data_IF_294922744939
#
_entry.id   IF_294922744939
#
_cell.length_a   1.000
_cell.length_b   1.000
_cell.length_c   1.000
_cell.angle_alpha   90.00
_cell.angle_beta   90.00
_cell.angle_gamma   90.00
#
_symmetry.space_group_name_H-M   'P 1'
#
loop_
_entity.id
_entity.type
_entity.pdbx_description
1 polymer ?
#
# COMPACT_ATOMS: atom_id res chain seq x y z
N UNK A 1 8.39 -32.65 25.61
CA UNK A 1 7.15 -32.01 25.84
C UNK A 1 7.75 -30.53 26.18
N UNK A 2 7.79 -29.66 25.05
CA UNK A 2 8.25 -28.60 24.78
C UNK A 2 7.33 -27.45 25.90
N UNK A 3 7.67 -27.04 26.32
CA UNK A 3 6.38 -25.67 27.32
C UNK A 3 6.77 -24.82 26.64
N UNK A 4 5.86 -24.19 25.98
CA UNK A 4 6.40 -23.04 24.91
C UNK A 4 5.60 -21.82 26.23
N UNK A 5 6.73 -21.12 26.69
CA UNK A 5 6.60 -20.02 27.45
C UNK A 5 5.25 -19.10 26.89
N UNK A 6 4.63 -18.66 28.13
CA UNK A 6 3.53 -17.89 27.79
C UNK A 6 3.70 -16.77 27.52
N UNK A 7 3.97 -15.32 26.74
CA UNK A 7 4.67 -13.91 26.81
C UNK A 7 3.26 -13.26 27.38
N UNK A 8 4.05 -12.06 27.87
CA UNK A 8 3.11 -10.95 28.40
C UNK A 8 1.77 -10.79 27.71
N UNK A 9 1.73 -11.06 26.62
CA UNK A 9 0.55 -10.23 25.91
C UNK A 9 -0.64 -11.47 25.55
N UNK A 10 -0.56 -12.55 25.87
CA UNK A 10 -0.91 -14.23 26.27
C UNK A 10 -1.25 -13.81 27.62
N UNK A 11 -0.55 -13.32 28.45
CA UNK A 11 -0.77 -13.94 29.91
C UNK A 11 -2.03 -12.65 30.35
N UNK A 12 -1.89 -11.76 30.08
CA UNK A 12 -2.65 -10.21 29.97
C UNK A 12 -3.93 -10.53 29.43
N UNK A 13 -3.85 -11.21 28.19
CA UNK A 13 -5.12 -11.51 27.31
C UNK A 13 -6.38 -12.62 28.25
N UNK A 14 -5.40 -13.29 28.53
CA UNK A 14 -5.65 -14.68 29.68
C UNK A 14 -6.46 -13.91 30.73
N UNK A 15 -5.67 -13.06 31.45
CA UNK A 15 -6.41 -12.18 33.02
C UNK A 15 -7.44 -11.82 31.84
N UNK A 16 -7.40 -10.88 30.97
CA UNK A 16 -8.42 -9.99 30.54
C UNK A 16 -9.90 -11.05 30.50
N UNK A 17 -9.73 -12.24 29.82
CA UNK A 17 -10.62 -13.21 29.77
C UNK A 17 -11.21 -13.71 31.06
N UNK A 18 -10.54 -13.72 32.14
CA UNK A 18 -11.11 -13.90 33.71
C UNK A 18 -11.53 -13.54 34.37
N UNK A 19 -11.11 -12.29 34.70
CA UNK A 19 -11.91 -11.32 34.94
C UNK A 19 -13.39 -10.30 34.97
N UNK A 20 -13.81 -9.80 35.67
CA UNK A 20 -15.07 -9.14 35.65
C UNK A 20 -14.54 -7.82 34.55
N UNK A 21 -15.73 -7.32 33.60
CA UNK A 21 -15.17 -6.20 32.71
C UNK A 21 -15.40 -4.88 33.43
N UNK A 22 -14.63 -4.55 33.99
CA UNK A 22 -14.77 -2.81 34.35
C UNK A 22 -14.41 -1.90 33.43
N UNK A 23 -15.22 -0.87 33.19
CA UNK A 23 -15.42 0.35 32.56
C UNK A 23 -13.69 0.80 32.76
N UNK A 24 -13.22 0.89 31.36
CA UNK A 24 -12.19 1.20 31.15
C UNK A 24 -10.65 0.23 31.01
N UNK A 25 -10.56 -0.72 31.33
CA UNK A 25 -10.28 -1.91 31.30
C UNK A 25 -10.18 -2.31 29.77
N UNK A 26 -8.88 -2.86 29.48
CA UNK A 26 -8.30 -2.78 28.04
C UNK A 26 -8.32 -4.15 27.74
N UNK A 27 -8.42 -4.39 26.64
CA UNK A 27 -7.96 -6.05 25.76
C UNK A 27 -6.99 -6.26 25.43
N UNK A 28 -6.02 -6.66 25.33
CA UNK A 28 -4.67 -6.20 25.06
C UNK A 28 -4.96 -6.82 22.81
N UNK A 29 -3.83 -6.76 22.36
CA UNK A 29 -4.43 -7.48 21.04
C UNK A 29 -3.33 -7.78 20.53
N UNK A 30 -2.88 -9.05 20.66
CA UNK A 30 -1.81 -10.39 20.21
C UNK A 30 -1.79 -10.73 19.26
N UNK A 31 -0.30 -11.11 18.49
CA UNK A 31 -0.43 -11.76 17.45
C UNK A 31 -0.15 -12.92 17.10
N UNK A 32 -0.27 -13.80 16.50
CA UNK A 32 -0.03 -15.19 16.39
C UNK A 32 0.90 -15.74 16.78
N UNK A 33 1.70 -15.34 17.16
CA UNK A 33 3.48 -15.94 18.07
C UNK A 33 3.03 -15.07 19.20
N UNK A 34 1.83 -14.81 19.85
CA UNK A 34 1.56 -14.53 21.12
C UNK A 34 1.92 -13.25 21.74
N UNK A 35 2.82 -11.90 20.68
CA UNK A 35 3.33 -10.93 21.00
C UNK A 35 2.86 -9.64 21.01
N UNK A 36 2.47 -9.02 21.60
CA UNK A 36 1.62 -7.83 21.11
C UNK A 36 1.68 -7.20 19.56
N UNK A 37 0.35 -7.35 19.01
CA UNK A 37 0.41 -6.71 17.97
C UNK A 37 0.85 -5.74 17.54
N UNK A 38 1.30 -5.36 16.84
CA UNK A 38 2.12 -3.85 16.03
C UNK A 38 1.24 -2.60 16.72
N UNK A 39 0.01 -2.29 16.62
CA UNK A 39 -0.93 -1.62 16.97
C UNK A 39 -1.87 -1.87 18.26
N UNK A 40 -1.50 -0.65 18.95
CA UNK A 40 -2.13 -0.79 20.93
C UNK A 40 -3.09 0.26 20.79
N UNK A 41 -4.51 0.49 20.98
CA UNK A 41 -5.21 0.93 21.18
C UNK A 41 -6.14 1.55 22.83
N UNK A 42 -5.90 2.54 23.08
CA UNK A 42 -6.17 2.88 24.63
C UNK A 42 -7.16 4.09 24.30
N UNK A 43 -9.07 3.54 25.07
CA UNK A 43 -9.74 4.87 24.79
C UNK A 43 -10.08 5.48 23.49
N UNK A 44 -9.59 6.74 23.03
CA UNK A 44 -9.59 7.49 21.58
C UNK A 44 -8.20 7.42 20.85
N UNK A 45 -7.23 6.81 21.70
CA UNK A 45 -5.52 7.08 21.40
C UNK A 45 -5.01 5.40 20.75
N UNK A 46 -4.40 5.17 19.58
CA UNK A 46 -3.48 4.36 19.08
C UNK A 46 -2.53 4.36 18.89
N UNK A 47 -1.74 3.35 18.81
CA UNK A 47 0.19 3.40 19.32
C UNK A 47 0.12 2.35 18.65
N UNK A 48 1.03 2.59 17.73
CA UNK A 48 2.22 1.71 17.27
C UNK A 48 3.73 1.02 18.48
N UNK A 49 3.70 -0.35 18.40
CA UNK A 49 4.21 -1.17 19.56
C UNK A 49 5.07 -1.91 18.92
N UNK A 50 6.25 -2.31 20.00
CA UNK A 50 7.10 -3.66 19.84
C UNK A 50 6.57 -4.25 20.04
N UNK A 51 6.96 -6.15 19.91
CA UNK A 51 6.63 -7.20 20.39
C UNK A 51 6.45 -7.20 21.75
N UNK A 52 7.15 -6.66 22.55
CA UNK A 52 7.00 -6.34 23.84
C UNK A 52 6.03 -5.45 24.65
N UNK A 53 5.35 -4.74 23.28
CA UNK A 53 4.19 -3.72 24.20
C UNK A 53 4.66 -2.53 24.14
N UNK A 54 6.01 -2.10 24.01
CA UNK A 54 6.52 -0.68 24.51
C UNK A 54 5.85 0.23 23.08
N UNK A 55 5.87 2.07 23.06
CA UNK A 55 5.41 2.25 22.28
C UNK A 55 6.74 2.42 21.64
N UNK A 56 6.31 3.01 20.42
CA UNK A 56 7.47 3.74 19.40
C UNK A 56 6.81 5.07 19.37
N UNK A 57 8.00 6.03 19.69
CA UNK A 57 7.99 7.70 19.74
C UNK A 57 7.25 8.31 18.35
N UNK A 58 6.63 9.25 18.15
CA UNK A 58 6.28 9.30 17.43
C UNK A 58 5.29 8.76 16.33
N UNK A 59 4.79 8.07 16.66
CA UNK A 59 3.88 7.30 16.30
C UNK A 59 2.27 6.85 16.83
N UNK A 60 1.40 7.99 16.80
CA UNK A 60 0.10 7.53 17.61
C UNK A 60 -0.81 8.29 16.91
N UNK A 61 -1.94 7.69 16.36
CA UNK A 61 -3.14 8.14 15.82
C UNK A 61 -4.61 7.76 16.97
N UNK A 62 -5.45 8.67 16.45
CA UNK A 62 -6.50 8.44 16.70
C UNK A 62 -7.27 7.41 16.14
N UNK A 63 -8.46 7.03 17.27
CA UNK A 63 -8.62 5.45 17.33
C UNK A 63 -9.62 5.05 15.62
N UNK A 64 -10.28 6.62 15.67
CA UNK A 64 -11.23 6.06 14.50
C UNK A 64 -10.72 5.73 13.18
N UNK A 65 -9.45 5.80 13.23
CA UNK A 65 -8.20 5.57 11.74
C UNK A 65 -7.62 4.35 12.15
N UNK A 66 -8.14 3.20 13.35
CA UNK A 66 -7.83 1.98 13.41
C UNK A 66 -7.56 1.13 12.50
N UNK A 67 -8.69 1.22 11.88
CA UNK A 67 -8.93 0.13 10.73
C UNK A 67 -7.92 0.30 9.25
N UNK A 68 -7.81 1.32 9.47
CA UNK A 68 -6.70 1.46 8.44
C UNK A 68 -5.48 1.75 8.14
N UNK A 69 -4.97 1.71 10.09
CA UNK A 69 -3.60 2.07 9.91
C UNK A 69 -2.78 0.63 10.76
N UNK A 70 -1.57 0.30 10.42
CA UNK A 70 -1.34 -0.99 10.24
C UNK A 70 0.44 -1.44 11.09
N UNK A 71 0.78 -0.22 11.24
CA UNK A 71 2.35 -0.09 12.10
C UNK A 71 2.80 -1.08 11.62
N UNK A 72 2.91 -1.39 10.67
CA UNK A 72 3.84 -2.14 10.30
C UNK A 72 5.62 -1.74 9.78
N UNK A 73 5.59 -0.20 8.97
CA UNK A 73 6.61 0.21 9.03
C UNK A 73 7.42 0.84 10.33
N UNK A 74 6.79 1.57 11.18
CA UNK A 74 7.37 2.08 12.29
C UNK A 74 7.53 0.97 13.13
N UNK A 75 6.99 -0.53 13.16
CA UNK A 75 7.29 -1.45 13.84
C UNK A 75 9.26 -2.11 13.31
N UNK A 76 8.87 -2.18 12.35
CA UNK A 76 10.09 -2.65 11.36
C UNK A 76 11.29 -1.84 11.32
N UNK A 77 10.88 -0.33 10.91
CA UNK A 77 11.97 0.44 11.17
C UNK A 77 12.15 0.58 12.71
N UNK A 78 11.76 0.37 13.98
CA UNK A 78 12.19 0.28 15.13
C UNK A 78 13.05 -1.02 15.36
N UNK A 79 12.68 -2.23 15.03
CA UNK A 79 13.60 -3.22 14.96
C UNK A 79 14.61 -3.49 14.60
N UNK A 80 14.64 -3.32 13.56
CA UNK A 80 16.03 -2.98 12.40
C UNK A 80 17.19 -2.02 12.61
N UNK A 81 16.88 -0.64 13.16
CA UNK A 81 17.06 0.24 14.34
C UNK A 81 18.11 -0.64 14.96
N UNK A 82 17.42 -0.99 15.70
CA UNK A 82 17.47 -1.37 17.24
C UNK A 82 18.82 -2.66 17.11
N UNK A 83 19.35 -3.30 15.83
CA UNK A 83 19.97 -3.83 15.20
C UNK A 83 21.82 -3.40 15.14
N UNK A 84 21.49 -1.97 14.59
CA UNK A 84 22.46 -1.41 14.43
C UNK A 84 23.08 -1.61 12.86
N UNK A 85 22.61 -2.33 12.18
CA UNK A 85 22.60 -2.60 10.67
C UNK A 85 22.34 -1.20 10.42
N UNK A 86 22.85 -1.41 9.14
CA UNK A 86 22.82 -0.10 8.16
C UNK A 86 22.45 -0.58 6.39
N UNK A 87 22.29 0.31 5.92
CA UNK A 87 21.91 -0.11 4.28
C UNK A 87 20.52 -0.24 3.82
N UNK A 88 19.57 -0.54 5.11
CA UNK A 88 17.96 -0.34 4.64
C UNK A 88 17.34 0.76 5.31
N UNK A 89 16.51 1.32 4.37
CA UNK A 89 15.84 3.11 4.38
C UNK A 89 14.61 2.18 4.42
N UNK A 90 13.40 2.92 5.95
CA UNK A 90 12.44 2.98 5.74
C UNK A 90 11.63 4.42 5.93
N UNK A 91 10.75 4.07 4.75
CA UNK A 91 9.63 5.71 4.46
C UNK A 91 8.48 5.00 5.02
N UNK A 92 7.89 5.84 6.13
CA UNK A 92 7.00 5.63 6.96
C UNK A 92 5.77 7.03 6.57
N UNK A 93 4.69 6.70 7.01
CA UNK A 93 3.87 7.47 7.06
C UNK A 93 3.73 8.44 8.48
N UNK A 94 3.31 8.92 8.97
CA UNK A 94 3.13 9.78 10.19
C UNK A 94 2.26 8.66 11.28
N UNK A 95 1.23 7.59 10.40
CA UNK A 95 0.87 6.70 11.96
C UNK A 95 1.63 5.04 11.66
N UNK A 96 2.52 5.27 10.91
CA UNK A 96 3.14 4.21 11.21
C UNK A 96 3.41 2.95 10.03
N UNK A 97 2.60 3.09 8.76
CA UNK A 97 1.97 2.33 7.81
C UNK A 97 3.55 2.41 6.54
N UNK A 98 3.63 1.74 6.21
CA UNK A 98 4.41 2.04 4.70
C UNK A 98 3.96 3.24 3.59
N UNK A 99 4.65 3.79 3.37
CA UNK A 99 4.86 4.88 2.51
C UNK A 99 4.82 4.16 0.96
N UNK A 100 3.83 4.98 0.34
CA UNK A 100 3.54 4.42 -1.21
C UNK A 100 4.75 4.27 -1.84
N UNK A 101 6.08 4.94 -1.40
CA UNK A 101 7.42 4.37 -1.66
C UNK A 101 8.43 4.14 -1.26
N UNK A 102 9.02 2.79 -1.47
CA UNK A 102 10.09 2.39 -0.52
C UNK A 102 11.38 2.72 -1.31
N UNK A 103 12.75 3.12 -0.82
CA UNK A 103 14.06 2.80 -1.04
C UNK A 103 15.07 1.59 -0.50
N UNK A 104 16.08 1.10 -1.60
CA UNK A 104 17.06 0.21 -1.12
C UNK A 104 18.16 0.96 -1.84
N UNK A 105 19.05 1.47 -1.14
CA UNK A 105 20.29 2.16 -1.71
C UNK A 105 20.20 3.49 -2.48
N UNK A 106 19.96 3.18 -3.86
CA UNK A 106 19.77 4.52 -4.62
C UNK A 106 18.67 4.01 -5.53
N UNK A 107 17.89 3.10 -5.06
CA UNK A 107 16.77 2.51 -6.09
C UNK A 107 15.43 2.98 -5.23
N UNK A 108 14.71 3.53 -5.97
CA UNK A 108 13.23 3.80 -5.03
C UNK A 108 11.77 3.08 -5.95
N UNK A 109 11.13 2.46 -5.41
CA UNK A 109 9.89 1.58 -6.48
C UNK A 109 8.41 2.49 -5.32
N UNK A 110 7.68 2.01 -6.13
CA UNK A 110 6.34 1.95 -5.37
C UNK A 110 6.03 0.82 -4.29
N UNK A 111 5.05 0.78 -3.56
CA UNK A 111 5.51 -0.05 -2.56
C UNK A 111 3.97 -0.23 -1.73
N UNK A 112 3.30 -1.38 -1.90
CA UNK A 112 2.33 -1.66 -0.96
C UNK A 112 2.42 -2.69 -0.02
N UNK A 113 2.24 -1.98 1.30
CA UNK A 113 2.34 -2.94 3.04
C UNK A 113 4.11 -2.87 2.67
N UNK A 114 4.85 -1.99 2.02
CA UNK A 114 6.13 -2.07 1.94
C UNK A 114 7.29 -3.17 1.17
N UNK A 115 6.19 -3.86 0.03
CA UNK A 115 6.52 -4.66 -0.91
C UNK A 115 6.95 -4.02 -2.34
N UNK A 116 7.50 -3.73 -3.22
CA UNK A 116 7.23 -3.84 -4.72
C UNK A 116 6.04 -4.07 -5.22
N UNK A 117 5.57 -3.03 -5.89
CA UNK A 117 4.53 -3.19 -7.05
C UNK A 117 5.02 -2.90 -7.96
N UNK A 118 4.57 -3.55 -9.19
CA UNK A 118 4.93 -2.99 -10.70
C UNK A 118 6.71 -3.11 -11.43
N UNK A 119 6.92 -3.40 -11.94
CA UNK A 119 8.59 -3.08 -12.65
C UNK A 119 9.47 -1.90 -11.92
N UNK A 120 8.37 -0.90 -11.88
CA UNK A 120 9.39 0.62 -12.10
C UNK A 120 10.03 0.66 -10.96
N UNK A 121 11.26 0.61 -11.06
CA UNK A 121 12.29 1.21 -10.18
C UNK A 121 13.59 2.01 -10.78
N UNK A 122 13.48 2.94 -10.22
CA UNK A 122 14.59 4.21 -10.51
C UNK A 122 15.81 4.39 -9.53
N UNK A 123 17.02 4.83 -10.60
CA UNK A 123 18.21 5.08 -10.25
C UNK A 123 18.30 6.39 -9.94
N UNK A 124 18.87 6.53 -8.99
CA UNK A 124 18.84 8.23 -8.83
C UNK A 124 17.91 9.11 -8.27
N UNK A 125 17.26 8.94 -8.13
CA UNK A 125 15.61 9.30 -7.68
C UNK A 125 15.43 10.58 -7.21
N UNK A 126 15.37 11.99 -7.07
CA UNK A 126 15.07 13.05 -6.51
C UNK A 126 13.58 12.82 -6.37
N UNK A 127 13.26 13.12 -4.94
CA UNK A 127 11.47 13.04 -4.20
C UNK A 127 10.86 14.40 -4.99
N UNK A 128 10.22 14.51 -6.22
CA UNK A 128 9.05 15.06 -6.51
C UNK A 128 7.89 15.20 -5.87
N UNK A 129 7.34 15.56 -5.29
CA UNK A 129 6.19 16.15 -4.46
C UNK A 129 4.92 15.96 -5.70
N UNK A 130 4.30 15.81 -6.38
CA UNK A 130 3.70 15.99 -7.75
C UNK A 130 2.10 16.34 -6.35
N UNK A 131 1.83 17.66 -6.13
CA UNK A 131 0.70 17.88 -6.40
C UNK A 131 -0.44 17.79 -6.85
N UNK A 132 -1.29 15.96 -6.69
CA UNK A 132 -2.23 15.41 -7.43
C UNK A 132 -3.32 16.64 -7.44
N UNK A 133 -4.78 16.96 -7.78
CA UNK A 133 -5.66 17.33 -7.71
C UNK A 133 -6.96 16.36 -8.10
N UNK A 134 -7.66 16.10 -7.00
CA UNK A 134 -9.15 15.64 -7.70
C UNK A 134 -10.41 16.21 -8.30
N UNK A 135 -10.97 15.75 -9.46
CA UNK A 135 -12.31 16.11 -9.44
C UNK A 135 -13.22 15.28 -8.60
N UNK A 136 -14.24 16.24 -7.91
CA UNK A 136 -15.42 15.38 -7.73
C UNK A 136 -16.89 16.18 -8.17
N UNK A 137 -17.12 15.16 -9.51
CA UNK A 137 -18.01 15.50 -10.03
C UNK A 137 -17.76 16.30 -11.30
N UNK A 138 -16.30 16.38 -11.71
CA UNK A 138 -16.13 17.44 -13.08
C UNK A 138 -16.01 18.80 -12.52
N UNK A 139 -16.27 19.58 -11.26
CA UNK A 139 -16.14 20.55 -11.30
C UNK A 139 -15.41 21.33 -9.93
N UNK A 140 -15.54 20.49 -8.98
CA UNK A 140 -14.96 21.02 -7.90
C UNK A 140 -13.50 20.18 -7.45
N UNK A 141 -12.18 21.47 -7.99
CA UNK A 141 -10.82 20.58 -7.21
C UNK A 141 -11.05 20.43 -6.08
N UNK A 142 -10.13 19.47 -5.45
CA UNK A 142 -10.12 19.13 -4.31
C UNK A 142 -8.77 18.71 -4.17
N UNK A 143 -7.77 18.74 -3.40
CA UNK A 143 -6.50 18.33 -3.07
C UNK A 143 -6.59 16.54 -2.26
N UNK A 144 -6.07 16.04 -3.15
CA UNK A 144 -5.89 14.60 -2.81
C UNK A 144 -4.56 14.33 -2.57
N UNK A 145 -4.49 13.49 -1.07
CA UNK A 145 -3.19 13.27 -0.61
C UNK A 145 -2.30 12.96 -1.47
N UNK A 146 -1.10 13.20 -1.33
CA UNK A 146 0.72 13.32 -1.83
C UNK A 146 0.64 11.97 -2.64
N UNK A 147 0.63 11.69 -3.78
CA UNK A 147 1.23 10.71 -4.56
C UNK A 147 2.33 11.42 -5.36
N UNK A 148 3.67 10.77 -4.87
CA UNK A 148 4.95 10.93 -5.46
C UNK A 148 5.21 9.92 -7.28
N UNK A 149 6.00 11.15 -8.33
CA UNK A 149 6.32 9.70 -8.94
C UNK A 149 7.37 10.10 -8.91
N UNK A 150 8.24 9.03 -8.71
CA UNK A 150 9.70 8.92 -9.30
C UNK A 150 10.19 8.70 -10.70
N UNK A 151 10.84 10.45 -11.06
CA UNK A 151 11.50 10.61 -12.49
C UNK A 151 12.48 10.96 -12.76
N UNK A 152 13.40 9.88 -13.53
CA UNK A 152 14.85 9.87 -13.59
C UNK A 152 15.26 11.15 -14.11
N UNK A 153 16.29 11.91 -13.58
CA UNK A 153 16.98 13.18 -13.75
C UNK A 153 17.61 13.35 -15.34
N UNK A 154 16.69 13.38 -16.25
CA UNK A 154 17.54 13.50 -17.51
C UNK A 154 16.61 13.85 -18.26
N UNK A 155 15.32 13.95 -18.12
CA UNK A 155 14.14 14.19 -19.62
C UNK A 155 12.83 14.97 -18.92
N UNK A 156 12.96 16.10 -19.09
CA UNK A 156 11.99 16.90 -19.22
C UNK A 156 10.80 16.98 -20.50
N UNK A 157 10.52 15.69 -20.63
CA UNK A 157 9.12 16.05 -21.85
C UNK A 157 8.04 17.34 -21.26
N UNK A 158 8.02 18.36 -21.94
CA UNK A 158 6.67 19.12 -21.11
C UNK A 158 5.58 18.09 -21.69
N UNK A 159 4.78 17.77 -20.77
CA UNK A 159 2.95 17.47 -20.95
C UNK A 159 3.25 15.79 -21.22
N UNK A 160 3.64 15.16 -20.18
CA UNK A 160 3.68 13.78 -20.02
C UNK A 160 3.68 13.48 -17.94
N UNK A 161 1.86 13.47 -17.75
CA UNK A 161 1.72 12.92 -16.22
C UNK A 161 1.66 11.23 -16.44
N UNK A 162 2.05 10.90 -15.85
CA UNK A 162 1.95 9.11 -15.42
C UNK A 162 0.88 8.90 -15.35
N UNK A 163 0.43 8.41 -15.73
CA UNK A 163 -1.27 8.03 -15.14
C UNK A 163 -0.50 6.24 -14.18
N UNK A 164 -1.39 6.21 -13.71
CA UNK A 164 -0.60 4.71 -12.46
C UNK A 164 -2.66 3.56 -12.57
N UNK A 165 -3.89 4.29 -13.09
CA UNK A 165 -4.83 3.87 -13.01
C UNK A 165 -4.68 1.92 -13.58
N UNK A 166 -4.60 2.25 -14.92
CA UNK A 166 -3.91 0.62 -15.01
C UNK A 166 -3.48 -0.27 -14.04
N UNK A 167 -2.00 0.36 -13.65
CA UNK A 167 -1.54 -0.80 -12.62
C UNK A 167 -2.19 -0.76 -11.16
N UNK A 168 -3.35 -0.03 -11.34
CA UNK A 168 -3.56 -0.10 -9.79
C UNK A 168 -5.08 -1.04 -9.84
N UNK A 169 -6.09 -0.62 -10.59
CA UNK A 169 -6.71 -1.92 -11.22
C UNK A 169 -6.45 -3.26 -11.64
N UNK A 170 -5.11 -3.36 -12.02
CA UNK A 170 -4.49 -4.83 -12.04
C UNK A 170 -4.56 -5.46 -10.66
N UNK A 171 -3.65 -4.72 -10.07
CA UNK A 171 -3.34 -5.31 -8.70
C UNK A 171 -4.95 -5.53 -7.92
N UNK A 172 -5.63 -4.31 -7.88
CA UNK A 172 -6.88 -4.66 -7.28
C UNK A 172 -7.41 -6.12 -7.59
N UNK A 173 -7.79 -6.11 -9.02
CA UNK A 173 -8.17 -7.05 -9.63
C UNK A 173 -7.78 -8.82 -9.38
N UNK A 174 -6.37 -8.41 -9.45
CA UNK A 174 -5.62 -9.85 -8.93
C UNK A 174 -5.90 -10.23 -7.45
N UNK A 175 -5.96 -9.22 -6.53
CA UNK A 175 -6.47 -9.45 -5.05
C UNK A 175 -7.92 -10.10 -4.98
N UNK A 176 -8.64 -10.01 -6.10
CA UNK A 176 -9.70 -10.81 -6.19
C UNK A 176 -9.92 -12.17 -6.53
N UNK A 177 -8.32 -12.57 -6.78
CA UNK A 177 -8.09 -13.76 -7.13
C UNK A 177 -8.87 -13.97 -8.18
N UNK A 178 -9.92 -13.47 -8.79
CA UNK A 178 -10.63 -13.75 -9.98
C UNK A 178 -10.20 -13.69 -11.22
N UNK A 179 -10.31 -14.59 -12.13
CA UNK A 179 -9.95 -14.79 -13.55
C UNK A 179 -10.88 -14.07 -14.44
N UNK A 180 -10.20 -13.48 -15.82
CA UNK A 180 -11.16 -13.19 -16.76
C UNK A 180 -10.87 -11.69 -17.32
N UNK A 181 -10.16 -10.85 -16.71
CA UNK A 181 -9.72 -9.43 -17.00
C UNK A 181 -8.08 -9.53 -17.44
N UNK A 182 -7.87 -8.69 -18.56
CA UNK A 182 -6.25 -9.33 -18.98
C UNK A 182 -5.99 -7.22 -19.17
N UNK A 183 -5.32 -6.85 -18.10
CA UNK A 183 -4.63 -5.23 -17.95
C UNK A 183 -3.88 -5.38 -19.32
N UNK A 184 -3.55 -4.13 -19.82
CA UNK A 184 -2.66 -4.23 -20.88
C UNK A 184 -2.32 -2.90 -20.46
N UNK A 185 -1.01 -2.41 -19.94
CA UNK A 185 -0.70 -1.08 -19.39
C UNK A 185 0.31 -0.85 -20.41
N UNK A 186 0.43 0.74 -20.59
CA UNK A 186 1.91 1.91 -21.55
C UNK A 186 2.77 1.62 -20.39
N UNK A 187 3.78 1.89 -20.92
CA UNK A 187 4.99 2.65 -19.77
C UNK A 187 4.73 3.74 -19.16
N UNK A 188 4.05 4.05 -19.40
CA UNK A 188 3.02 5.39 -18.92
C UNK A 188 2.28 5.57 -17.56
N UNK A 189 1.71 4.30 -17.96
CA UNK A 189 0.53 3.71 -17.09
C UNK A 189 -0.39 4.29 -16.97
N UNK A 190 -0.97 4.46 -18.26
CA UNK A 190 -2.44 4.30 -18.79
C UNK A 190 -2.60 3.28 -19.60
N UNK A 191 -4.06 3.20 -20.12
CA UNK A 191 -3.96 1.80 -20.82
C UNK A 191 -3.49 1.84 -21.89
N UNK A 192 -3.18 0.01 -22.71
CA UNK A 192 -2.76 0.22 -24.02
C UNK A 192 -4.29 0.11 -24.95
N UNK A 193 -3.91 0.15 -25.83
CA UNK A 193 -4.77 0.50 -27.15
C UNK A 193 -5.80 -0.69 -27.14
N UNK A 194 -5.33 -1.94 -26.21
CA UNK A 194 -6.20 -2.94 -26.44
C UNK A 194 -6.35 -3.65 -25.23
N UNK A 195 -7.29 -3.71 -24.78
CA UNK A 195 -7.92 -4.57 -23.70
C UNK A 195 -8.77 -5.56 -23.52
N UNK A 196 -8.65 -6.91 -22.95
CA UNK A 196 -9.49 -8.04 -23.01
C UNK A 196 -10.36 -7.90 -21.61
N UNK A 197 -11.36 -8.40 -21.57
CA UNK A 197 -12.57 -9.08 -20.95
C UNK A 197 -12.79 -10.28 -21.04
N UNK A 198 -12.41 -11.11 -20.16
CA UNK A 198 -13.56 -13.04 -20.77
C UNK A 198 -12.56 -13.55 -22.07
N UNK A 199 -12.80 -14.02 -22.67
CA UNK A 199 -12.45 -14.13 -24.38
C UNK A 199 -12.36 -12.78 -25.52
N UNK A 200 -12.62 -11.98 -24.73
CA UNK A 200 -13.02 -10.90 -25.79
C UNK A 200 -12.02 -9.85 -25.82
N UNK A 201 -11.59 -9.32 -26.60
CA UNK A 201 -10.53 -7.64 -26.76
C UNK A 201 -11.13 -6.81 -27.67
N UNK A 202 -10.95 -5.80 -27.13
CA UNK A 202 -11.39 -4.59 -27.93
C UNK A 202 -10.23 -3.37 -27.83
N UNK A 203 -11.05 -2.44 -28.81
CA UNK A 203 -10.09 -1.00 -28.66
C UNK A 203 -10.57 0.07 -27.11
N UNK A 204 -9.15 0.18 -26.43
CA UNK A 204 -9.75 1.14 -25.50
C UNK A 204 -9.00 2.45 -25.44
N UNK A 205 -9.58 3.42 -24.58
CA UNK A 205 -9.02 5.05 -24.04
C UNK A 205 -8.25 4.81 -23.35
N UNK A 206 -7.28 5.90 -23.07
CA UNK A 206 -5.87 6.13 -22.42
C UNK A 206 -6.73 5.89 -20.45
N UNK A 207 -8.11 5.40 -20.88
CA UNK A 207 -8.69 5.21 -19.19
C UNK A 207 -9.35 3.57 -19.08
N UNK A 208 -8.93 3.46 -20.20
CA UNK A 208 -9.42 1.77 -20.27
C UNK A 208 -10.98 1.10 -20.59
N UNK A 209 -11.36 2.27 -21.15
CA UNK A 209 -13.16 2.63 -21.63
C UNK A 209 -13.15 1.65 -23.11
N UNK A 210 -14.35 0.61 -23.58
CA UNK A 210 -14.19 0.62 -24.60
C UNK A 210 -14.31 1.71 -25.68
N UNK A 211 -13.28 2.14 -26.60
CA UNK A 211 -14.27 2.21 -28.06
C UNK A 211 -14.54 1.64 -28.90
N UNK A 212 -15.99 2.31 -29.56
CA UNK A 212 -16.51 2.03 -30.69
C UNK A 212 -17.17 0.56 -30.07
N UNK A 213 -17.90 -0.52 -31.06
CA UNK A 213 -18.57 -1.42 -31.03
C UNK A 213 -17.89 -2.76 -31.42
N UNK A 214 -16.64 -2.74 -31.89
CA UNK A 214 -15.90 -3.66 -32.20
C UNK A 214 -15.66 -4.41 -31.18
N UNK A 215 -15.23 -6.07 -31.37
CA UNK A 215 -14.96 -6.64 -30.48
C UNK A 215 -14.40 -8.00 -31.30
N UNK A 216 -12.84 -8.50 -30.49
CA UNK A 216 -12.69 -9.65 -31.39
C UNK A 216 -11.92 -11.16 -30.45
N UNK A 217 -12.31 -12.02 -30.45
CA UNK A 217 -11.84 -13.08 -30.01
C UNK A 217 -10.14 -12.78 -29.08
N UNK A 218 -9.75 -13.11 -28.12
CA UNK A 218 -8.74 -13.07 -27.60
C UNK A 218 -7.21 -13.47 -28.96
N UNK A 219 -8.03 -14.59 -29.38
CA UNK A 219 -7.01 -15.63 -30.51
C UNK A 219 -6.69 -14.33 -31.29
N UNK A 220 -7.41 -13.53 -31.91
CA UNK A 220 -7.10 -12.70 -32.71
C UNK A 220 -7.45 -11.36 -32.61
N UNK A 221 -6.46 -11.28 -31.24
CA UNK A 221 -6.34 -9.94 -30.78
C UNK A 221 -5.75 -8.74 -31.96
N UNK A 222 -4.45 -9.30 -32.68
CA UNK A 222 -3.52 -8.34 -33.33
C UNK A 222 -4.45 -7.60 -34.39
N UNK A 223 -5.74 -8.70 -34.73
CA UNK A 223 -6.66 -8.19 -35.65
C UNK A 223 -7.19 -7.07 -35.61
N UNK A 224 -6.95 -6.89 -34.33
CA UNK A 224 -7.99 -5.01 -34.05
C UNK A 224 -6.93 -3.57 -34.30
N UNK A 225 -7.67 -3.39 -35.28
CA UNK A 225 -6.75 -1.43 -35.50
C UNK A 225 -7.31 -0.77 -34.68
N UNK A 226 -6.56 -0.26 -33.35
CA UNK A 226 -6.24 0.35 -32.65
C UNK A 226 -4.94 0.81 -32.67
#
# INVERSE_FOLDING_TARGET
MYIIAETTCQRELRIYQQEPNVPGRRKPVCDNLGNYAHKQCIGSQCYCVLKNGTHIPGFSFNNWKAEQQTCYCAREQAEYEATGLVGKMFRCTNDGSYDSIQCTGQYCYCAWHGKQIGESSVHNGRLLVIESYGYIDGNQKYQKEEYLSVIPEGTMPTNNVLDLNCAREQAEYEATGLVGKMFRCTNDGSYDSIQCTGSHCYCADQNGKQIGESSVHITKMDSLNC
#
